data_IF_262382061942
#
_entry.id   IF_262382061942
#
_cell.length_a   1.000
_cell.length_b   1.000
_cell.length_c   1.000
_cell.angle_alpha   90.00
_cell.angle_beta   90.00
_cell.angle_gamma   90.00
#
_symmetry.space_group_name_H-M   'P 1'
#
loop_
_entity.id
_entity.type
_entity.pdbx_description
1 polymer ?
#
# COMPACT_ATOMS: atom_id res chain seq x y z
N UNK A 1 8.07 -0.78 -17.33
CA UNK A 1 8.47 -0.47 -18.68
C UNK A 1 7.94 -0.71 -20.22
N UNK A 2 7.43 0.09 -20.29
CA UNK A 2 6.63 0.44 -22.08
C UNK A 2 7.96 0.47 -23.01
N UNK A 3 7.60 -1.31 -24.05
CA UNK A 3 8.71 -1.05 -24.78
C UNK A 3 7.71 -1.25 -26.37
N UNK A 4 7.48 -0.29 -27.07
CA UNK A 4 7.20 -0.05 -28.31
C UNK A 4 7.68 -1.29 -29.42
N UNK A 5 6.72 -1.40 -30.03
CA UNK A 5 6.83 -2.41 -31.46
C UNK A 5 7.24 -1.95 -32.58
N UNK A 6 8.54 -1.69 -32.82
CA UNK A 6 9.07 -0.97 -33.68
C UNK A 6 8.65 -1.98 -35.52
N UNK A 7 9.12 -2.96 -35.38
CA UNK A 7 8.29 -3.77 -36.67
C UNK A 7 7.95 -4.99 -35.99
N UNK A 8 7.00 -5.10 -36.40
CA UNK A 8 6.13 -6.24 -36.06
C UNK A 8 5.91 -7.24 -36.90
N UNK A 9 6.02 -9.05 -36.81
CA UNK A 9 5.70 -9.87 -37.23
C UNK A 9 6.35 -10.34 -38.80
N UNK A 10 7.96 -9.95 -38.42
CA UNK A 10 8.88 -10.21 -39.07
C UNK A 10 8.87 -11.91 -39.19
N UNK A 11 9.02 -12.92 -40.43
CA UNK A 11 9.10 -13.84 -40.35
C UNK A 11 10.35 -14.75 -39.87
N UNK A 12 10.65 -15.67 -39.08
CA UNK A 12 11.54 -16.30 -38.82
C UNK A 12 11.13 -18.03 -39.73
N UNK A 13 12.44 -18.98 -39.83
CA UNK A 13 11.45 -20.50 -40.06
C UNK A 13 10.99 -21.26 -38.96
N UNK A 14 11.20 -20.73 -37.80
CA UNK A 14 10.24 -21.66 -36.47
C UNK A 14 9.76 -20.61 -35.58
N UNK A 15 9.44 -19.33 -36.38
CA UNK A 15 8.46 -18.20 -35.22
C UNK A 15 8.46 -17.21 -36.23
N UNK A 16 7.92 -16.13 -35.26
CA UNK A 16 7.62 -14.56 -35.59
C UNK A 16 8.65 -13.39 -34.96
N UNK A 17 9.52 -12.56 -34.95
CA UNK A 17 10.42 -12.06 -34.49
C UNK A 17 9.32 -10.28 -34.15
N UNK A 18 9.68 -9.74 -33.35
CA UNK A 18 8.60 -8.49 -33.00
C UNK A 18 9.55 -7.57 -32.31
N UNK A 19 10.74 -6.63 -33.39
CA UNK A 19 11.47 -5.82 -32.75
C UNK A 19 10.99 -4.63 -32.03
N UNK A 20 11.38 -4.28 -31.22
CA UNK A 20 11.07 -3.47 -29.94
C UNK A 20 12.08 -2.60 -29.45
N UNK A 21 12.03 -1.28 -29.42
CA UNK A 21 13.00 0.11 -29.33
C UNK A 21 13.39 0.07 -27.94
N UNK A 22 13.19 -0.89 -26.99
CA UNK A 22 13.81 -1.04 -25.34
C UNK A 22 13.99 -2.47 -25.33
N UNK A 23 15.20 -2.52 -24.51
CA UNK A 23 15.30 -3.98 -23.56
C UNK A 23 14.21 -4.14 -22.85
N UNK A 24 13.35 -5.40 -22.15
CA UNK A 24 12.64 -5.55 -21.24
C UNK A 24 12.59 -6.09 -20.10
N UNK A 25 13.42 -5.33 -19.64
CA UNK A 25 13.66 -5.42 -17.65
C UNK A 25 12.76 -6.05 -17.26
N UNK A 26 12.81 -7.04 -16.57
CA UNK A 26 11.99 -7.86 -15.34
C UNK A 26 11.54 -6.57 -14.44
N UNK A 27 10.48 -7.08 -13.57
CA UNK A 27 10.07 -5.70 -12.52
C UNK A 27 11.18 -5.90 -11.26
N UNK A 28 11.59 -4.56 -11.12
CA UNK A 28 12.38 -4.61 -10.16
C UNK A 28 11.67 -4.87 -8.32
N UNK A 29 12.00 -5.39 -7.36
CA UNK A 29 12.01 -5.32 -6.39
C UNK A 29 10.85 -4.23 -5.87
N UNK A 30 10.38 -4.32 -4.49
CA UNK A 30 9.47 -2.73 -4.08
C UNK A 30 10.73 -1.95 -3.18
N UNK A 31 11.32 -2.33 -2.94
CA UNK A 31 12.21 -1.11 -2.30
C UNK A 31 13.11 -0.06 -3.81
N UNK A 32 13.54 -0.99 -4.71
CA UNK A 32 14.45 -0.67 -5.87
C UNK A 32 13.14 -0.02 -6.80
N UNK A 33 11.96 -0.48 -7.03
CA UNK A 33 10.65 0.28 -7.39
C UNK A 33 10.39 1.31 -7.06
N UNK A 34 10.10 1.50 -5.77
CA UNK A 34 9.76 3.03 -4.93
C UNK A 34 11.07 3.84 -5.00
N UNK A 35 12.05 3.73 -5.01
CA UNK A 35 13.29 4.52 -4.92
C UNK A 35 12.93 5.05 -6.57
N UNK A 36 12.77 4.41 -7.74
CA UNK A 36 12.67 4.81 -9.11
C UNK A 36 11.49 5.54 -9.34
N UNK A 37 10.62 5.77 -8.35
CA UNK A 37 10.13 6.85 -8.39
C UNK A 37 9.90 8.39 -8.47
N UNK A 38 10.87 9.00 -7.35
CA UNK A 38 11.70 10.07 -6.81
C UNK A 38 10.13 10.68 -6.11
N UNK A 39 9.63 9.93 -5.14
CA UNK A 39 8.39 10.41 -4.75
C UNK A 39 8.51 9.86 -3.27
N UNK A 40 9.55 8.63 -3.08
CA UNK A 40 9.61 7.92 -1.84
C UNK A 40 10.27 8.12 -1.17
N UNK A 41 11.29 8.72 -1.49
CA UNK A 41 12.62 9.09 -0.78
C UNK A 41 12.70 9.14 0.65
N UNK A 42 12.15 9.62 1.32
CA UNK A 42 12.05 9.41 2.90
C UNK A 42 11.28 8.17 3.43
N UNK A 43 10.69 7.62 2.59
CA UNK A 43 10.15 6.24 2.56
C UNK A 43 11.74 5.32 2.76
N UNK A 44 12.36 5.24 1.73
CA UNK A 44 13.31 4.25 1.10
C UNK A 44 14.67 4.39 2.35
N UNK A 45 14.66 5.97 2.90
CA UNK A 45 15.79 6.03 3.77
C UNK A 45 15.27 5.83 5.26
N UNK A 46 13.81 5.67 5.18
CA UNK A 46 13.54 5.45 6.70
C UNK A 46 13.74 3.22 6.76
N UNK A 47 13.25 3.19 5.57
CA UNK A 47 13.22 1.36 5.58
C UNK A 47 14.66 0.75 5.52
N UNK A 48 15.86 1.92 5.62
CA UNK A 48 17.39 1.62 5.62
C UNK A 48 17.39 1.54 7.21
N UNK A 49 17.22 2.73 7.50
CA UNK A 49 17.32 3.09 9.02
C UNK A 49 16.23 2.21 9.72
N UNK A 50 15.29 1.84 9.77
CA UNK A 50 14.46 0.30 10.47
C UNK A 50 15.35 -0.64 10.08
N UNK A 51 16.18 -1.07 8.99
CA UNK A 51 17.27 -2.45 9.20
C UNK A 51 16.49 -3.27 8.76
N UNK A 52 14.73 -2.73 7.73
CA UNK A 52 13.85 -3.27 6.95
C UNK A 52 14.15 -3.83 5.52
N UNK A 53 15.02 -3.36 4.69
CA UNK A 53 15.62 -3.42 3.27
C UNK A 53 15.25 -4.81 2.94
N UNK A 54 16.30 -5.47 3.57
CA UNK A 54 16.26 -7.50 3.91
C UNK A 54 15.33 -7.81 3.32
N UNK A 55 13.90 -7.54 4.48
CA UNK A 55 12.93 -8.17 4.80
C UNK A 55 11.84 -7.50 3.56
N UNK A 56 11.73 -6.70 3.19
CA UNK A 56 11.70 -5.95 1.91
C UNK A 56 11.84 -6.29 0.11
N UNK A 57 12.59 -6.88 0.52
CA UNK A 57 13.58 -7.37 -0.65
C UNK A 57 13.42 -9.29 -1.00
N UNK A 58 12.93 -10.04 0.24
CA UNK A 58 12.28 -10.92 0.35
C UNK A 58 11.58 -11.57 -0.95
N UNK A 59 11.27 -12.65 -0.89
CA UNK A 59 9.98 -13.61 -1.75
C UNK A 59 8.68 -13.21 -0.95
N UNK A 60 8.00 -12.09 -1.85
CA UNK A 60 6.79 -11.98 -1.60
C UNK A 60 5.90 -13.19 -1.76
N UNK A 61 4.65 -12.91 -1.76
CA UNK A 61 3.84 -11.63 -2.13
C UNK A 61 3.91 -10.96 -0.92
N UNK A 62 4.00 -9.38 -1.34
CA UNK A 62 3.67 -7.97 -0.71
C UNK A 62 3.10 -7.14 -0.96
N UNK A 63 1.97 -6.56 -0.02
CA UNK A 63 1.54 -5.68 -0.50
C UNK A 63 2.20 -4.05 0.44
N UNK A 64 2.65 -2.98 -0.59
CA UNK A 64 3.13 -1.87 0.29
C UNK A 64 2.18 -0.40 0.10
N UNK A 65 1.65 0.20 0.82
CA UNK A 65 0.86 1.18 1.06
C UNK A 65 2.39 2.15 0.96
N UNK A 66 2.82 2.66 -0.09
CA UNK A 66 4.06 3.91 0.14
C UNK A 66 3.42 5.63 0.12
N UNK A 67 3.42 5.74 1.41
CA UNK A 67 3.49 7.43 1.75
C UNK A 67 4.38 8.14 0.44
N UNK A 68 3.98 9.44 -0.05
CA UNK A 68 4.83 9.91 -0.70
C UNK A 68 5.87 10.78 -0.07
N UNK A 69 6.85 11.36 -0.01
CA UNK A 69 7.49 12.54 0.59
C UNK A 69 6.68 13.51 1.12
N UNK A 70 5.58 14.24 0.59
CA UNK A 70 4.88 15.28 0.92
C UNK A 70 3.67 14.39 2.07
N UNK A 71 3.59 13.07 2.29
CA UNK A 71 2.66 12.94 3.17
C UNK A 71 4.05 12.46 4.58
N UNK A 72 5.10 12.44 4.87
CA UNK A 72 6.11 12.82 5.66
C UNK A 72 6.05 14.15 6.47
N UNK A 73 6.04 14.89 5.49
CA UNK A 73 5.93 16.73 5.64
C UNK A 73 4.95 16.70 6.17
N UNK A 74 3.47 16.28 6.06
CA UNK A 74 2.31 16.65 6.26
C UNK A 74 1.70 16.15 7.78
N UNK A 75 2.55 14.81 7.82
CA UNK A 75 2.21 14.06 9.44
C UNK A 75 3.49 14.57 10.52
N UNK A 76 4.44 15.94 10.54
CA UNK A 76 5.08 16.76 11.09
C UNK A 76 5.53 16.52 12.30
N UNK A 77 5.89 14.90 11.54
CA UNK A 77 6.63 14.15 12.89
C UNK A 77 8.28 14.00 12.48
N UNK A 78 9.28 14.39 12.93
CA UNK A 78 10.80 13.70 12.83
C UNK A 78 11.13 12.80 12.95
N UNK A 79 11.17 12.07 12.19
CA UNK A 79 11.75 10.38 12.10
C UNK A 79 12.86 9.93 12.80
N UNK A 80 13.87 11.47 12.97
CA UNK A 80 15.19 11.02 13.13
C UNK A 80 14.85 11.19 15.21
N UNK A 81 13.80 10.88 15.30
CA UNK A 81 13.55 10.66 16.81
C UNK A 81 13.18 9.68 17.65
N UNK A 82 12.11 9.00 16.65
CA UNK A 82 11.54 7.53 16.66
C UNK A 82 13.19 7.16 17.05
N UNK A 83 12.57 5.94 17.86
CA UNK A 83 13.40 4.69 18.03
C UNK A 83 13.75 3.56 17.12
N UNK A 84 14.59 2.60 16.39
CA UNK A 84 14.59 1.72 15.45
C UNK A 84 13.52 0.80 15.88
N UNK A 85 12.94 0.71 16.88
CA UNK A 85 11.92 -0.01 17.46
C UNK A 85 10.31 0.21 16.68
N UNK A 86 10.19 1.91 17.30
CA UNK A 86 9.19 2.45 16.81
C UNK A 86 8.51 2.89 15.21
N UNK A 87 10.11 3.46 14.60
CA UNK A 87 9.87 3.49 13.23
C UNK A 87 9.67 2.00 12.47
N UNK A 88 10.34 0.90 12.66
CA UNK A 88 9.51 -0.64 12.35
C UNK A 88 8.48 -0.93 12.02
N UNK A 89 8.04 -0.43 13.66
CA UNK A 89 6.21 -0.78 13.98
C UNK A 89 5.33 -0.18 12.81
N UNK A 90 6.13 1.15 12.54
CA UNK A 90 5.37 2.12 11.72
C UNK A 90 5.46 1.54 10.26
N UNK A 91 6.90 1.17 9.70
CA UNK A 91 6.80 0.40 8.68
C UNK A 91 6.40 -0.84 8.32
N UNK A 92 6.76 -1.54 9.10
CA UNK A 92 5.45 -3.00 8.85
C UNK A 92 4.33 -2.66 9.36
N UNK A 93 3.87 -1.53 9.50
CA UNK A 93 2.49 -1.11 9.49
C UNK A 93 2.00 -0.49 8.07
N UNK A 94 2.95 -0.74 7.49
CA UNK A 94 2.36 -0.04 5.75
C UNK A 94 2.35 -1.24 4.99
N UNK A 95 2.89 -2.35 5.57
CA UNK A 95 3.36 -3.99 4.54
C UNK A 95 2.29 -4.72 4.99
N UNK A 96 1.48 -5.60 4.23
CA UNK A 96 0.95 -6.35 4.20
C UNK A 96 1.38 -7.75 3.40
N UNK A 97 1.62 -9.08 3.85
CA UNK A 97 2.38 -10.49 3.67
C UNK A 97 1.41 -11.12 2.77
N UNK A 98 0.73 -10.53 1.50
CA UNK A 98 -0.12 -11.07 0.59
C UNK A 98 -0.33 -9.70 -0.39
N UNK A 99 -0.74 -10.57 -1.47
CA UNK A 99 -1.34 -9.49 -2.99
C UNK A 99 -2.54 -8.84 -2.88
N UNK A 100 -2.75 -8.41 -2.82
CA UNK A 100 -3.89 -6.76 -2.40
C UNK A 100 -3.73 -6.07 -3.37
N UNK A 101 -4.63 -6.20 -4.18
CA UNK A 101 -4.63 -5.70 -5.49
C UNK A 101 -5.79 -4.90 -5.70
N UNK A 102 -5.69 -3.53 -6.36
CA UNK A 102 -7.18 -1.91 -5.98
C UNK A 102 -8.39 -3.74 -6.55
N UNK A 103 -8.62 -3.87 -7.73
CA UNK A 103 -9.87 -4.85 -7.99
C UNK A 103 -10.72 -6.10 -6.73
N UNK A 104 -9.30 -6.31 -5.77
CA UNK A 104 -9.54 -6.89 -4.67
C UNK A 104 -10.31 -6.08 -3.11
N UNK A 105 -9.85 -5.20 -3.14
CA UNK A 105 -10.32 -4.14 -2.26
C UNK A 105 -11.89 -3.76 -2.67
N UNK A 106 -12.73 -4.02 -1.32
CA UNK A 106 -13.71 -3.96 -1.40
C UNK A 106 -14.52 -3.51 0.15
N UNK A 107 -15.33 -2.81 0.33
CA UNK A 107 -15.89 -2.03 1.19
C UNK A 107 -15.90 -3.25 2.35
N UNK A 108 -15.40 -2.96 3.67
CA UNK A 108 -15.01 -4.24 4.65
C UNK A 108 -14.24 -4.47 4.40
N UNK A 109 -12.86 -4.77 3.35
CA UNK A 109 -11.98 -5.79 3.30
C UNK A 109 -11.31 -5.06 4.53
N UNK A 110 -10.66 -6.01 5.17
CA UNK A 110 -9.72 -6.22 6.45
C UNK A 110 -9.15 -6.77 6.25
N UNK A 111 -7.16 -5.95 6.22
CA UNK A 111 -6.21 -7.17 5.76
C UNK A 111 -4.99 -6.88 7.26
N UNK A 112 -4.29 -7.88 7.90
CA UNK A 112 -3.27 -7.71 8.80
C UNK A 112 -2.01 -7.11 7.95
N UNK A 113 -2.00 -5.91 8.83
CA UNK A 113 0.00 -5.84 8.33
C UNK A 113 0.89 -6.68 9.28
N UNK A 114 1.93 -6.61 8.41
CA UNK A 114 3.29 -6.99 9.19
C UNK A 114 3.24 -6.76 10.84
N UNK A 115 3.08 -5.71 11.37
CA UNK A 115 3.15 -5.77 12.81
C UNK A 115 1.81 -6.38 13.40
N UNK A 116 1.24 -7.10 13.02
CA UNK A 116 -0.33 -7.98 12.96
C UNK A 116 -1.32 -7.07 13.12
N UNK A 117 -1.79 -5.78 13.23
CA UNK A 117 -2.56 -4.71 13.29
C UNK A 117 -3.20 -4.61 12.16
N UNK A 118 -4.55 -4.17 12.36
CA UNK A 118 -5.66 -4.86 11.49
C UNK A 118 -5.49 -3.23 10.38
N UNK A 119 -5.57 -3.24 9.34
CA UNK A 119 -5.90 -1.96 8.04
C UNK A 119 -7.41 -1.99 7.42
N UNK A 120 -7.75 -1.18 7.19
CA UNK A 120 -9.31 -0.71 7.19
C UNK A 120 -9.42 -0.32 5.97
N UNK A 121 -10.24 -1.12 4.95
CA UNK A 121 -10.50 -0.34 3.47
C UNK A 121 -11.72 0.70 3.53
N UNK A 122 -11.84 1.31 2.64
CA UNK A 122 -13.17 2.09 2.26
C UNK A 122 -13.23 2.77 0.75
N UNK A 123 -14.34 1.52 0.57
CA UNK A 123 -14.17 2.61 -1.09
C UNK A 123 -15.62 3.21 -1.39
N UNK A 124 -15.50 4.63 -2.65
CA UNK A 124 -16.11 5.48 -2.24
C UNK A 124 -15.73 5.91 -3.60
N UNK A 125 -17.04 6.87 -4.10
CA UNK A 125 -17.18 7.13 -5.92
C UNK A 125 -15.82 8.30 -6.07
N UNK A 126 -14.84 8.85 -4.49
CA UNK A 126 -13.77 9.56 -4.85
C UNK A 126 -12.60 8.95 -5.02
N UNK A 127 -12.77 7.47 -4.67
CA UNK A 127 -11.58 6.27 -4.61
C UNK A 127 -11.51 5.22 -3.79
N UNK A 128 -10.67 5.03 -3.80
CA UNK A 128 -10.31 3.78 -1.95
C UNK A 128 -9.55 4.35 -1.09
N UNK A 129 -9.43 3.95 0.19
CA UNK A 129 -8.49 4.53 1.49
C UNK A 129 -8.38 3.31 1.69
N UNK A 130 -7.43 3.48 2.41
CA UNK A 130 -6.74 2.74 3.40
C UNK A 130 -6.44 3.39 4.59
N UNK A 131 -7.87 2.70 6.22
CA UNK A 131 -7.76 3.87 6.71
C UNK A 131 -8.35 5.26 6.70
N UNK A 132 -7.67 6.23 6.76
CA UNK A 132 -7.77 7.35 6.90
C UNK A 132 -6.76 8.07 5.51
N UNK A 133 -6.09 7.41 5.18
CA UNK A 133 -5.39 7.49 3.94
C UNK A 133 -6.09 7.77 2.41
N UNK A 134 -6.02 8.26 1.40
CA UNK A 134 -6.08 7.70 0.20
C UNK A 134 -5.27 7.33 -1.00
N UNK A 135 -5.21 6.50 -1.36
CA UNK A 135 -4.74 5.70 -2.28
C UNK A 135 -4.87 6.25 -3.72
N UNK A 136 -3.47 6.95 -4.07
CA UNK A 136 -3.52 7.79 -5.60
C UNK A 136 -3.13 7.31 -6.31
N UNK A 137 -2.60 6.22 -6.20
CA UNK A 137 -1.92 5.47 -7.16
C UNK A 137 -2.09 3.58 -7.10
N UNK A 138 -2.85 2.89 -7.79
CA UNK A 138 -2.86 1.69 -7.20
C UNK A 138 -1.73 0.61 -8.06
N UNK A 139 -1.79 -0.43 -7.80
CA UNK A 139 -1.07 -1.83 -8.59
C UNK A 139 0.17 -1.50 -9.40
N UNK A 140 1.47 -0.95 -8.77
CA UNK A 140 2.37 -0.48 -8.97
C UNK A 140 3.27 -2.03 -8.82
N UNK A 141 3.10 -2.55 -10.00
CA UNK A 141 3.86 -3.95 -9.67
C UNK A 141 5.24 -4.09 -9.81
N UNK A 142 5.75 -4.56 -8.92
CA UNK A 142 7.11 -5.04 -8.34
C UNK A 142 7.39 -6.63 -8.45
N UNK A 143 8.98 -7.48 -8.45
CA UNK A 143 9.05 -8.60 -8.32
C UNK A 143 8.33 -9.74 -7.25
N UNK A 144 8.46 -8.72 -6.31
CA UNK A 144 7.84 -9.25 -5.05
C UNK A 144 6.57 -8.91 -4.58
N UNK A 145 5.88 -8.22 -5.30
CA UNK A 145 4.33 -7.75 -4.77
C UNK A 145 4.14 -6.45 -5.07
N UNK A 146 2.73 -5.87 -4.89
CA UNK A 146 2.14 -4.65 -5.56
C UNK A 146 2.75 -3.36 -4.47
N UNK A 147 2.46 -2.10 -4.89
CA UNK A 147 2.78 -0.65 -4.15
C UNK A 147 1.68 -0.12 -4.48
N UNK A 148 0.62 0.11 -3.77
CA UNK A 148 -0.23 1.43 -3.56
C UNK A 148 0.37 2.98 -2.95
N UNK A 149 0.39 3.93 -3.74
CA UNK A 149 0.71 4.95 -3.42
C UNK A 149 -0.26 5.74 -2.60
N UNK A 150 -0.06 6.79 -1.63
CA UNK A 150 -1.06 7.11 -0.48
C UNK A 150 -0.26 8.07 0.18
N UNK A 151 -1.58 9.10 0.25
CA UNK A 151 -0.99 10.72 0.59
C UNK A 151 -1.24 10.69 2.17
N UNK A 152 -0.96 10.08 2.67
CA UNK A 152 -0.72 10.08 4.01
C UNK A 152 0.04 8.90 4.96
N UNK A 153 0.33 9.11 5.97
CA UNK A 153 1.42 8.03 6.65
C UNK A 153 0.57 6.95 7.62
N UNK A 154 0.62 5.73 7.41
CA UNK A 154 -0.62 5.22 8.24
C UNK A 154 0.62 4.86 9.95
N UNK A 155 -0.24 5.42 10.75
CA UNK A 155 0.23 5.45 12.22
C UNK A 155 -0.63 4.66 12.96
N UNK A 156 0.14 3.12 13.43
CA UNK A 156 -0.31 2.01 14.24
C UNK A 156 -1.05 2.96 15.44
N UNK A 157 -2.13 2.56 15.64
CA UNK A 157 -2.90 2.57 16.77
C UNK A 157 -3.22 1.66 18.30
N UNK A 158 -3.37 1.19 19.23
CA UNK A 158 -3.38 0.96 20.23
C UNK A 158 -4.89 0.56 20.08
N UNK A 159 -5.52 1.55 19.29
CA UNK A 159 -7.18 1.40 19.15
C UNK A 159 -7.74 -0.01 18.56
N UNK A 160 -8.22 -1.05 18.66
CA UNK A 160 -9.22 -1.43 18.06
C UNK A 160 -10.13 -1.29 17.14
N UNK A 161 -10.36 -1.47 16.21
CA UNK A 161 -11.78 -0.86 15.13
C UNK A 161 -12.74 -0.73 15.67
N UNK A 162 -13.22 0.77 15.52
CA UNK A 162 -14.74 0.96 16.33
C UNK A 162 -15.69 0.17 15.86
N UNK A 163 -16.23 -0.48 17.26
CA UNK A 163 -17.34 -1.19 17.46
C UNK A 163 -18.53 -0.76 16.39
N UNK A 164 -18.77 0.57 15.62
CA UNK A 164 -19.57 0.61 15.00
C UNK A 164 -19.12 0.44 13.34
N UNK A 165 -17.87 0.62 12.85
CA UNK A 165 -17.78 0.29 11.79
C UNK A 165 -17.73 -1.22 11.62
N UNK A 166 -16.79 -1.66 12.70
CA UNK A 166 -16.73 -3.61 12.63
C UNK A 166 -18.37 -4.03 11.91
N UNK A 167 -19.46 -2.96 13.24
CA UNK A 167 -20.65 -3.72 12.71
C UNK A 167 -21.47 -3.58 11.97
N UNK A 168 -20.97 -2.15 11.21
CA UNK A 168 -21.09 -2.13 9.60
C UNK A 168 -21.03 -3.24 8.76
N UNK A 169 -19.80 -3.68 8.76
CA UNK A 169 -19.04 -4.44 7.60
C UNK A 169 -19.52 -6.08 7.74
N UNK A 170 -20.77 -6.65 8.88
CA UNK A 170 -21.16 -7.73 8.88
C UNK A 170 -22.60 -7.66 8.46
N UNK A 171 -23.07 -6.80 8.24
CA UNK A 171 -24.37 -6.41 8.09
C UNK A 171 -25.66 -7.19 8.15
N UNK A 172 -25.13 -7.64 9.37
CA UNK A 172 -26.57 -8.07 10.70
C UNK A 172 -26.80 -7.22 11.75
N UNK A 173 -25.98 -5.70 11.67
CA UNK A 173 -26.15 -4.15 12.62
C UNK A 173 -26.51 -2.97 12.52
N UNK A 174 -27.22 -3.31 11.40
CA UNK A 174 -27.16 -1.79 10.76
C UNK A 174 -28.12 -1.00 11.23
N UNK A 175 -29.43 -1.66 11.82
CA UNK A 175 -30.09 -0.92 12.98
C UNK A 175 -29.39 -0.22 14.46
N UNK A 176 -28.41 -1.21 14.86
CA UNK A 176 -27.31 -1.09 15.87
C UNK A 176 -26.97 0.51 15.69
N UNK A 177 -25.78 0.29 15.00
CA UNK A 177 -24.91 1.19 13.94
C UNK A 177 -25.47 2.68 13.56
N UNK A 178 -27.10 2.39 13.23
CA UNK A 178 -27.96 3.75 12.98
C UNK A 178 -28.16 4.50 13.67
N UNK A 179 -28.96 3.75 15.10
CA UNK A 179 -29.30 4.18 16.35
C UNK A 179 -28.06 4.64 17.27
N UNK A 180 -26.83 4.39 17.10
CA UNK A 180 -25.90 4.51 18.16
C UNK A 180 -25.25 6.15 17.13
N UNK A 181 -25.31 6.23 16.17
CA UNK A 181 -25.04 7.67 14.97
C UNK A 181 -25.98 8.44 15.77
N UNK A 182 -27.12 8.11 15.44
CA UNK A 182 -28.59 8.56 16.23
C UNK A 182 -28.49 9.06 17.13
N UNK A 183 -27.80 8.60 17.93
CA UNK A 183 -27.76 8.80 19.78
C UNK A 183 -26.20 9.59 19.85
N UNK A 184 -25.58 10.38 18.93
CA UNK A 184 -24.16 11.24 19.01
C UNK A 184 -23.30 10.24 20.39
N UNK A 185 -23.48 8.93 20.01
CA UNK A 185 -22.14 8.28 20.92
C UNK A 185 -20.82 8.31 20.39
N UNK A 186 -20.95 8.34 19.09
CA UNK A 186 -19.74 8.45 18.58
C UNK A 186 -18.69 8.95 18.81
N UNK A 187 -18.54 10.23 19.76
CA UNK A 187 -18.00 11.19 20.26
C UNK A 187 -17.44 11.36 21.38
N UNK A 188 -17.13 10.29 21.73
CA UNK A 188 -15.96 10.39 23.34
C UNK A 188 -14.78 9.50 23.32
#
# INVERSE_FOLDING_TARGET
>A
GSATVTQANVPASNGIIHVIDKVLMPPADIPTTASGTGVHNTLVSAVVDANLLATLEGEGPFTVFAPTDQAFIDLGVDLSTLTESELSNILLYHVVQSEVPASAVTECLSANAANTQPLSFTVSDSGVMVNDANIITTDVISSNGLIHVIDKVLMPTDTPRDIPRTAQCTGEHDSLVAAVIQADLLTT
#
